data_IF_969483081483
#
_entry.id   IF_969483081483
#
_cell.length_a   1.000
_cell.length_b   1.000
_cell.length_c   1.000
_cell.angle_alpha   90.00
_cell.angle_beta   90.00
_cell.angle_gamma   90.00
#
_symmetry.space_group_name_H-M   'P 1'
#
loop_
_entity.id
_entity.type
_entity.pdbx_description
1 polymer ?
#
# COMPACT_ATOMS: atom_id res chain seq x y z
N UNK A 1 -6.19 -14.47 -20.12
CA UNK A 1 -5.63 -13.93 -19.84
C UNK A 1 -6.03 -12.31 -19.32
N UNK A 2 -6.10 -12.34 -17.68
CA UNK A 2 -6.58 -11.65 -17.19
C UNK A 2 -5.53 -10.11 -17.70
N UNK A 3 -6.52 -8.65 -17.65
CA UNK A 3 -6.21 -7.64 -17.94
C UNK A 3 -5.04 -7.01 -16.87
N UNK A 4 -4.88 -7.60 -15.59
CA UNK A 4 -4.15 -7.34 -14.88
C UNK A 4 -2.37 -8.49 -14.74
N UNK A 5 -2.68 -9.08 -15.60
CA UNK A 5 -1.67 -9.96 -15.34
C UNK A 5 -0.62 -9.38 -16.15
N UNK A 6 -0.04 -8.36 -16.40
CA UNK A 6 1.00 -7.89 -17.29
C UNK A 6 1.53 -7.12 -16.05
N UNK A 7 0.70 -6.03 -15.31
CA UNK A 7 1.27 -5.44 -14.16
C UNK A 7 1.51 -6.29 -12.76
N UNK A 8 0.97 -7.09 -12.13
CA UNK A 8 1.32 -8.48 -11.53
C UNK A 8 2.44 -9.02 -11.73
N UNK A 9 3.12 -9.04 -12.97
CA UNK A 9 4.15 -9.66 -13.14
C UNK A 9 5.41 -8.64 -13.26
N UNK A 10 5.24 -7.45 -13.62
CA UNK A 10 6.06 -6.47 -13.78
C UNK A 10 6.58 -6.34 -11.99
N UNK A 11 5.29 -5.82 -11.30
CA UNK A 11 5.41 -5.66 -9.85
C UNK A 11 6.68 -6.66 -9.01
N UNK A 12 6.35 -8.02 -9.16
CA UNK A 12 7.18 -9.45 -8.99
C UNK A 12 8.27 -8.88 -9.33
N UNK A 13 8.72 -8.89 -10.94
CA UNK A 13 9.84 -8.82 -11.51
C UNK A 13 10.23 -7.59 -10.88
N UNK A 14 10.44 -6.42 -10.50
CA UNK A 14 11.18 -5.20 -10.20
C UNK A 14 10.68 -4.60 -8.50
N UNK A 15 9.50 -4.45 -8.19
CA UNK A 15 9.41 -3.70 -6.76
C UNK A 15 9.27 -4.67 -5.67
N UNK A 16 9.30 -6.39 -5.44
CA UNK A 16 8.85 -7.16 -5.05
C UNK A 16 10.53 -7.23 -4.46
N UNK A 17 11.75 -7.91 -5.33
CA UNK A 17 12.56 -8.00 -4.93
C UNK A 17 13.73 -6.33 -4.19
N UNK A 18 13.00 -5.19 -4.75
CA UNK A 18 13.29 -3.95 -4.44
C UNK A 18 12.78 -3.74 -2.60
N UNK A 19 11.83 -4.31 -2.44
CA UNK A 19 11.07 -3.78 -1.20
C UNK A 19 11.87 -4.96 -0.09
N UNK A 20 11.89 -6.28 -0.38
CA UNK A 20 13.26 -6.91 0.08
C UNK A 20 14.08 -6.84 0.80
N UNK A 21 14.62 -6.17 -0.41
CA UNK A 21 15.81 -5.52 -0.02
C UNK A 21 16.16 -4.41 0.91
N UNK A 22 14.87 -3.81 1.25
CA UNK A 22 14.87 -2.83 2.64
C UNK A 22 14.35 -3.18 3.12
N UNK A 23 14.59 -4.73 3.53
CA UNK A 23 14.53 -5.63 4.86
C UNK A 23 12.70 -6.00 4.72
N UNK A 24 11.74 -5.62 4.00
CA UNK A 24 10.07 -6.05 4.14
C UNK A 24 9.60 -7.50 3.65
N UNK A 25 9.20 -8.09 4.85
CA UNK A 25 8.92 -9.25 4.73
C UNK A 25 7.92 -9.17 3.43
N UNK A 26 7.33 -10.41 2.19
CA UNK A 26 6.26 -10.17 1.34
C UNK A 26 5.26 -11.59 2.73
N UNK A 27 4.17 -11.04 2.41
CA UNK A 27 3.24 -12.05 2.55
C UNK A 27 1.68 -12.21 1.33
N UNK A 28 1.07 -12.88 0.91
CA UNK A 28 1.00 -13.44 0.00
C UNK A 28 -0.50 -14.05 0.14
N UNK A 29 -0.68 -13.90 1.73
CA UNK A 29 -2.27 -14.84 2.11
C UNK A 29 -3.25 -14.11 1.34
N UNK A 30 -3.58 -13.10 1.14
CA UNK A 30 -4.71 -12.30 0.87
C UNK A 30 -4.76 -12.09 -0.77
N UNK A 31 -3.63 -12.74 -1.46
CA UNK A 31 -3.58 -12.89 -2.69
C UNK A 31 -5.32 -13.98 -3.12
N UNK A 32 -5.85 -13.21 -4.15
CA UNK A 32 -5.17 -12.33 -5.21
C UNK A 32 -5.25 -11.08 -5.04
N UNK A 33 -6.34 -10.55 -3.69
CA UNK A 33 -7.18 -9.09 -3.68
C UNK A 33 -5.62 -8.31 -3.51
N UNK A 34 -5.29 -8.68 -2.40
CA UNK A 34 -4.06 -7.77 -1.62
C UNK A 34 -3.06 -8.54 -1.84
N UNK A 35 -2.00 -8.00 -1.65
CA UNK A 35 -0.23 -8.77 -1.34
C UNK A 35 -0.07 -7.67 -0.10
N UNK A 36 0.41 -8.06 1.01
CA UNK A 36 0.91 -7.50 2.40
C UNK A 36 2.43 -7.04 2.12
N UNK A 37 3.22 -6.28 2.99
CA UNK A 37 4.50 -6.03 2.93
C UNK A 37 5.01 -5.70 4.37
N UNK A 38 5.75 -6.60 5.44
CA UNK A 38 6.00 -6.31 6.46
C UNK A 38 6.87 -6.01 6.42
N UNK A 39 7.71 -5.39 7.93
CA UNK A 39 9.10 -5.14 8.39
C UNK A 39 9.29 -4.85 9.81
N UNK A 40 9.50 -5.53 10.67
CA UNK A 40 9.44 -5.01 12.60
C UNK A 40 10.54 -4.30 12.49
N UNK A 41 10.73 -3.09 12.91
CA UNK A 41 11.87 -2.02 13.05
C UNK A 41 11.72 -2.28 14.84
N UNK A 42 13.02 -1.23 15.11
CA UNK A 42 13.27 -0.79 16.79
C UNK A 42 12.26 0.07 16.90
N UNK A 43 11.48 1.41 16.08
CA UNK A 43 10.53 1.59 16.40
C UNK A 43 8.74 1.12 16.18
N UNK A 44 8.89 -0.09 15.82
CA UNK A 44 7.30 -0.47 15.50
C UNK A 44 7.43 -1.37 14.45
N UNK A 45 6.24 -1.76 14.10
CA UNK A 45 6.42 -2.20 12.68
C UNK A 45 5.77 -1.21 11.68
N UNK A 46 6.42 -1.35 10.52
CA UNK A 46 5.56 -0.96 9.42
C UNK A 46 5.18 -2.00 8.23
N UNK A 47 3.95 -1.49 8.06
CA UNK A 47 3.10 -2.24 7.03
C UNK A 47 3.02 -1.67 5.93
N UNK A 48 2.70 -2.27 4.72
CA UNK A 48 1.93 -1.85 3.92
C UNK A 48 1.16 -2.70 3.04
N UNK A 49 0.26 -2.89 1.86
CA UNK A 49 -0.22 -3.47 0.90
C UNK A 49 -0.71 -3.02 -0.26
N UNK A 50 0.02 -3.47 -1.44
CA UNK A 50 -0.86 -3.56 -2.78
C UNK A 50 -2.32 -4.19 -2.68
N UNK A 51 -2.93 -3.23 -2.51
CA UNK A 51 -4.64 -3.13 -2.66
C UNK A 51 -5.40 -3.34 -3.87
N UNK A 52 -5.33 -4.41 -5.07
CA UNK A 52 -5.94 -4.43 -6.51
C UNK A 52 -6.95 -3.83 -6.51
N UNK A 53 -7.63 -3.60 -7.28
CA UNK A 53 -9.06 -3.13 -7.58
C UNK A 53 -10.20 -4.45 -7.32
N UNK A 54 -11.22 -4.84 -7.30
CA UNK A 54 -12.07 -5.69 -7.10
C UNK A 54 -12.53 -6.24 -8.50
N UNK A 55 -12.81 -5.76 -9.76
CA UNK A 55 -13.13 -5.74 -10.75
C UNK A 55 -12.39 -6.03 -11.81
N UNK A 56 -11.06 -5.96 -11.56
CA UNK A 56 -10.25 -6.75 -12.31
C UNK A 56 -9.40 -5.52 -13.04
N UNK A 57 -9.70 -4.73 -13.18
CA UNK A 57 -9.30 -3.43 -13.62
C UNK A 57 -7.74 -3.46 -13.30
N UNK A 58 -6.69 -3.01 -13.97
CA UNK A 58 -5.10 -3.06 -14.05
C UNK A 58 -4.84 -1.84 -13.15
N UNK A 59 -5.32 -1.43 -11.90
CA UNK A 59 -5.58 -0.70 -10.86
C UNK A 59 -4.92 -0.97 -9.78
N UNK A 60 -4.36 -0.44 -8.53
CA UNK A 60 -3.79 -1.02 -7.42
C UNK A 60 -3.42 0.51 -6.70
N UNK A 61 -3.84 0.64 -5.55
CA UNK A 61 -3.77 1.58 -4.32
C UNK A 61 -2.65 0.52 -3.84
N UNK A 62 -1.84 1.63 -2.91
CA UNK A 62 -0.79 1.46 -1.73
C UNK A 62 -1.45 1.93 -0.25
N UNK A 63 -2.21 1.04 0.84
CA UNK A 63 -2.43 1.05 1.77
C UNK A 63 -1.14 0.91 3.04
N UNK A 64 -0.84 1.89 3.75
CA UNK A 64 0.18 1.89 4.86
C UNK A 64 -0.26 1.71 5.90
N UNK A 65 0.50 1.73 7.03
CA UNK A 65 0.32 2.08 8.73
C UNK A 65 1.14 1.38 9.08
N UNK A 66 1.65 2.23 10.44
CA UNK A 66 2.47 1.83 11.55
C UNK A 66 1.61 1.73 12.79
N UNK A 67 2.60 0.75 13.57
CA UNK A 67 2.02 0.29 14.68
C UNK A 67 3.13 0.01 15.64
N UNK A 68 2.60 -0.23 16.66
CA UNK A 68 3.78 -0.41 18.35
C UNK A 68 4.84 -1.83 17.74
N UNK A 69 5.57 -2.03 18.35
CA UNK A 69 6.60 -3.41 18.58
C UNK A 69 5.66 -4.18 19.16
N UNK A 70 5.34 -3.69 20.28
CA UNK A 70 3.84 -5.02 21.12
C UNK A 70 3.00 -5.21 20.40
N UNK A 71 2.44 -5.15 18.94
CA UNK A 71 1.34 -5.42 18.13
C UNK A 71 0.34 -4.18 17.93
N UNK A 72 -1.02 -4.65 17.91
CA UNK A 72 -1.99 -4.08 18.40
C UNK A 72 -3.28 -4.61 18.43
N UNK A 73 -4.44 -3.48 19.64
CA UNK A 73 -5.29 -4.10 20.24
C UNK A 73 -6.21 -3.65 18.82
N UNK A 74 -7.06 -4.74 18.19
CA UNK A 74 -8.14 -4.54 17.14
C UNK A 74 -9.39 -5.36 17.79
N UNK A 75 -10.43 -4.91 17.22
CA UNK A 75 -11.90 -5.28 18.33
C UNK A 75 -11.48 -5.86 19.37
N UNK A 76 -10.47 -5.49 20.13
CA UNK A 76 -10.34 -6.13 21.46
C UNK A 76 -9.36 -7.08 21.72
N UNK A 77 -9.35 -7.22 20.44
CA UNK A 77 -7.92 -8.75 20.83
C UNK A 77 -6.30 -8.06 20.55
N UNK A 78 -5.83 -8.86 21.00
CA UNK A 78 -4.48 -8.53 20.98
C UNK A 78 -3.99 -9.33 19.05
N UNK A 79 -3.39 -8.33 18.43
CA UNK A 79 -3.34 -8.86 17.10
C UNK A 79 -1.53 -9.14 17.38
N UNK A 80 -0.77 -10.51 16.77
CA UNK A 80 0.49 -10.29 17.12
C UNK A 80 1.48 -9.21 15.93
N UNK A 81 2.97 -9.28 16.00
CA UNK A 81 3.46 -8.45 15.24
C UNK A 81 3.63 -8.67 13.71
N UNK A 82 2.92 -10.75 13.89
CA UNK A 82 3.41 -10.73 12.50
C UNK A 82 2.18 -10.97 11.39
N UNK A 83 0.71 -10.56 12.43
CA UNK A 83 -0.56 -10.67 11.68
C UNK A 83 -1.32 -9.07 11.37
N UNK A 84 -0.21 -8.03 12.01
CA UNK A 84 -0.72 -6.65 11.77
C UNK A 84 -0.79 -6.59 9.94
N UNK A 85 -2.04 -5.83 9.79
CA UNK A 85 -2.17 -5.19 8.47
C UNK A 85 -2.18 -3.68 8.30
N UNK A 86 -2.16 -3.12 7.20
CA UNK A 86 -1.71 -1.30 7.09
C UNK A 86 -3.33 -1.13 7.89
N UNK A 87 -4.25 -1.52 7.76
CA UNK A 87 -5.76 -0.78 8.20
C UNK A 87 -5.53 -0.35 9.61
N UNK A 88 -4.80 -1.61 10.35
CA UNK A 88 -4.77 -1.82 11.81
C UNK A 88 -4.16 -0.82 12.68
N UNK A 89 -2.89 -0.20 11.90
CA UNK A 89 -2.06 1.14 12.22
C UNK A 89 -2.69 2.09 13.18
N UNK A 90 -1.89 2.56 14.43
CA UNK A 90 -2.54 3.65 15.04
C UNK A 90 -2.56 4.95 13.84
N UNK A 91 -1.69 5.14 13.23
CA UNK A 91 -1.95 6.05 11.53
C UNK A 91 -1.32 5.10 10.35
N UNK A 92 -2.38 5.37 10.01
CA UNK A 92 -2.46 4.72 8.64
C UNK A 92 -3.00 5.67 7.13
N UNK A 93 -2.36 5.06 6.28
CA UNK A 93 -2.72 6.18 5.21
C UNK A 93 -3.06 5.09 3.51
N UNK A 94 -3.05 6.19 3.00
CA UNK A 94 -2.77 5.36 1.11
C UNK A 94 -1.52 6.44 0.46
N UNK A 95 -0.40 5.82 -0.44
CA UNK A 95 -0.20 6.29 -1.36
C UNK A 95 -0.37 6.36 -2.59
N UNK A 96 -0.79 7.27 -3.40
CA UNK A 96 -1.39 7.12 -4.61
C UNK A 96 -0.86 8.31 -5.39
N UNK A 97 -0.69 8.06 -6.58
CA UNK A 97 0.21 9.29 -7.97
C UNK A 97 -0.85 10.48 -7.91
N UNK A 98 -2.21 10.30 -7.56
CA UNK A 98 -3.25 11.94 -7.73
C UNK A 98 -3.66 11.75 -6.32
N UNK A 99 -3.94 12.80 -6.11
CA UNK A 99 -4.92 13.10 -4.57
C UNK A 99 -6.66 13.34 -4.90
N UNK A 100 -7.16 12.24 -4.04
CA UNK A 100 -8.70 12.22 -4.34
C UNK A 100 -9.00 10.75 -3.79
N UNK A 101 -10.52 10.60 -3.52
CA UNK A 101 -10.93 9.34 -3.01
C UNK A 101 -11.40 8.45 -3.70
N UNK A 102 -11.32 8.39 -5.42
CA UNK A 102 -11.46 7.22 -6.32
C UNK A 102 -10.54 6.66 -6.78
N UNK A 103 -11.08 5.54 -7.55
CA UNK A 103 -10.06 4.62 -8.44
C UNK A 103 -9.31 5.24 -9.28
N UNK A 104 -9.66 6.49 -9.78
CA UNK A 104 -9.24 7.13 -11.11
C UNK A 104 -7.59 7.62 -10.16
N UNK A 105 -7.56 7.99 -8.91
CA UNK A 105 -6.56 8.12 -8.75
C UNK A 105 -4.82 7.50 -8.09
N UNK A 106 -5.84 5.68 -8.46
CA UNK A 106 -4.24 5.07 -8.28
C UNK A 106 -3.78 4.29 -9.08
N UNK A 107 -2.75 3.69 -8.59
CA UNK A 107 -1.56 3.42 -9.93
C UNK A 107 -2.15 2.75 -10.54
N UNK A 108 -2.79 3.05 -12.23
CA UNK A 108 -3.18 2.68 -13.10
C UNK A 108 -2.80 2.40 -14.80
N UNK A 109 -3.17 0.93 -15.15
CA UNK A 109 -2.46 0.99 -16.65
C UNK A 109 -3.60 1.51 -17.16
N UNK A 110 -4.75 1.33 -17.12
CA UNK A 110 -6.06 2.27 -17.83
C UNK A 110 -6.42 3.83 -17.90
N UNK A 111 -6.64 4.28 -18.99
CA UNK A 111 -6.94 5.72 -18.98
C UNK A 111 -8.64 5.63 -18.98
N UNK A 112 -9.16 6.82 -18.50
CA UNK A 112 -10.64 7.25 -18.58
C UNK A 112 -10.63 6.54 -20.39
N UNK A 113 -12.11 5.88 -20.39
CA UNK A 113 -12.92 5.31 -21.47
C UNK A 113 -12.78 6.45 -22.94
N UNK A 114 -13.05 7.79 -22.55
CA UNK A 114 -12.92 8.91 -23.12
C UNK A 114 -11.82 8.42 -23.98
N UNK A 115 -10.49 9.23 -22.77
CA UNK A 115 -9.33 9.18 -23.77
C UNK A 115 -8.94 8.02 -24.46
N UNK A 116 -9.41 6.67 -24.11
CA UNK A 116 -8.98 5.44 -25.07
C UNK A 116 -9.70 5.22 -26.33
N UNK A 117 -11.21 5.93 -26.54
CA UNK A 117 -12.11 5.48 -27.28
C UNK A 117 -11.78 6.92 -28.56
N UNK A 118 -11.68 7.73 -27.36
CA UNK A 118 -12.17 9.43 -28.17
C UNK A 118 -10.50 9.84 -28.91
N UNK A 119 -9.86 9.84 -28.08
CA UNK A 119 -7.97 10.19 -28.09
C UNK A 119 -7.52 9.09 -28.76
N UNK A 120 -8.00 7.83 -28.80
CA UNK A 120 -6.65 6.62 -29.16
C UNK A 120 -5.76 6.38 -28.57
N UNK A 121 -5.78 6.56 -27.67
CA UNK A 121 -3.97 6.89 -26.53
C UNK A 121 -4.38 5.13 -26.41
N UNK A 122 -2.97 4.64 -26.07
CA UNK A 122 -2.68 3.45 -25.70
C UNK A 122 -2.65 3.68 -24.39
N UNK A 123 -3.19 2.49 -23.74
CA UNK A 123 -2.97 2.14 -22.51
C UNK A 123 -1.62 2.47 -21.80
N UNK A 124 -1.27 2.78 -21.06
CA UNK A 124 0.29 2.70 -19.89
C UNK A 124 1.27 1.37 -19.77
N UNK A 125 2.19 1.05 -20.11
CA UNK A 125 2.92 0.09 -20.08
C UNK A 125 2.95 0.05 -18.63
N UNK A 126 2.96 -1.28 -18.10
CA UNK A 126 3.04 -1.64 -16.92
C UNK A 126 4.64 -1.45 -16.28
N UNK A 127 5.49 -0.78 -16.82
CA UNK A 127 6.46 -0.94 -16.90
C UNK A 127 6.73 1.01 -16.18
N UNK A 128 6.00 1.54 -16.58
CA UNK A 128 5.54 2.79 -16.19
C UNK A 128 4.81 2.32 -14.63
N UNK A 129 4.12 2.08 -14.90
CA UNK A 129 3.24 2.31 -13.40
C UNK A 129 3.90 1.93 -12.36
N UNK A 130 5.34 1.07 -12.27
CA UNK A 130 5.78 0.32 -11.64
C UNK A 130 6.95 0.84 -11.60
N UNK A 131 7.39 1.94 -12.40
CA UNK A 131 8.25 3.04 -11.87
C UNK A 131 7.82 4.23 -11.39
N UNK A 132 6.63 4.64 -11.54
CA UNK A 132 5.70 5.60 -10.89
C UNK A 132 5.87 5.14 -9.33
N UNK A 133 5.72 3.76 -8.78
CA UNK A 133 5.42 3.09 -7.39
C UNK A 133 6.60 3.48 -6.88
N UNK A 134 7.85 3.12 -7.70
CA UNK A 134 9.54 3.14 -7.19
C UNK A 134 9.60 4.40 -6.70
N UNK A 135 8.92 5.76 -8.20
CA UNK A 135 9.73 7.13 -7.71
C UNK A 135 8.89 7.35 -6.68
N UNK A 136 7.76 6.97 -6.27
CA UNK A 136 6.92 7.68 -4.96
C UNK A 136 7.28 6.87 -3.68
N UNK A 137 7.79 5.66 -3.65
CA UNK A 137 8.29 5.11 -2.32
C UNK A 137 9.13 5.42 -1.48
N UNK A 138 10.05 6.30 -1.91
CA UNK A 138 10.98 7.17 -0.98
C UNK A 138 10.05 8.04 -0.14
N UNK A 139 8.80 9.02 -0.32
CA UNK A 139 7.52 9.26 0.35
C UNK A 139 7.41 8.14 1.62
N UNK A 140 7.43 7.21 1.26
CA UNK A 140 6.76 6.08 1.91
C UNK A 140 7.80 5.92 3.42
N UNK A 141 9.02 5.52 2.93
CA UNK A 141 9.78 5.25 3.49
C UNK A 141 10.38 7.02 4.61
N UNK A 142 10.21 7.81 4.21
CA UNK A 142 10.51 9.40 4.87
C UNK A 142 8.86 9.19 6.28
N UNK A 143 8.15 8.84 5.27
CA UNK A 143 6.67 8.36 6.48
C UNK A 143 7.03 7.68 7.56
N UNK A 144 7.66 6.09 7.21
CA UNK A 144 7.72 5.38 7.75
C UNK A 144 9.24 5.58 9.23
N UNK A 145 10.10 6.80 8.71
CA UNK A 145 10.72 7.20 9.42
C UNK A 145 10.90 8.13 10.69
N UNK A 146 10.12 9.56 9.69
CA UNK A 146 9.67 10.86 10.23
C UNK A 146 8.63 11.12 10.73
N UNK A 147 7.71 10.02 10.22
CA UNK A 147 5.99 10.68 9.95
C UNK A 147 5.55 11.59 9.03
N UNK A 148 6.45 12.02 8.31
CA UNK A 148 6.49 12.81 7.28
C UNK A 148 5.69 12.70 6.28
N UNK A 149 4.53 13.43 5.95
CA UNK A 149 3.26 13.35 5.08
C UNK A 149 3.91 13.57 3.68
N UNK A 150 3.83 12.88 2.55
CA UNK A 150 4.33 13.04 1.38
C UNK A 150 3.25 13.85 0.47
N UNK A 151 3.52 14.53 -0.78
CA UNK A 151 2.47 15.09 -1.54
C UNK A 151 1.38 14.42 -2.06
N UNK A 152 1.74 12.92 -2.27
CA UNK A 152 1.07 11.46 -2.95
C UNK A 152 0.48 10.90 -1.95
N UNK A 153 0.46 11.28 -0.16
CA UNK A 153 0.28 10.82 0.82
C UNK A 153 -0.97 10.95 1.36
N UNK A 154 -2.45 10.03 1.31
CA UNK A 154 -3.41 10.17 2.56
C UNK A 154 -3.29 9.90 3.41
N UNK A 155 -3.34 10.62 4.32
CA UNK A 155 -3.31 10.10 5.76
C UNK A 155 -4.35 9.97 6.87
N UNK A 156 -5.00 8.41 7.47
CA UNK A 156 -6.14 8.92 8.04
C UNK A 156 -5.57 8.82 9.21
N UNK A 157 -6.03 9.86 10.26
CA UNK A 157 -5.76 9.81 11.58
C UNK A 157 -6.75 9.25 12.14
N UNK A 158 -6.78 8.11 12.78
CA UNK A 158 -7.69 7.06 13.71
C UNK A 158 -7.50 8.16 14.67
N UNK A 159 -8.51 8.86 15.25
CA UNK A 159 -8.30 9.54 16.88
C UNK A 159 -8.99 8.27 17.49
N UNK A 160 -7.84 8.18 18.35
CA UNK A 160 -7.86 6.54 19.46
C UNK A 160 -8.16 5.24 19.17
N UNK A 161 -7.66 4.35 18.37
CA UNK A 161 -7.41 3.50 19.31
C UNK A 161 -6.74 4.03 20.80
N UNK A 162 -6.92 4.66 21.93
CA UNK A 162 -6.55 4.21 23.00
C UNK A 162 -6.27 3.07 23.49
N UNK A 163 -4.46 3.52 23.38
CA UNK A 163 -4.08 2.64 24.46
C UNK A 163 -4.86 2.05 25.55
N UNK A 164 -5.48 1.15 26.29
CA UNK A 164 -5.75 0.35 27.27
C UNK A 164 -4.48 -0.22 27.21
N UNK A 165 -3.86 0.98 28.14
CA UNK A 165 -2.79 1.15 29.09
C UNK A 165 -3.90 0.03 30.34
N UNK A 166 -4.01 -0.75 30.76
CA UNK A 166 -4.24 -1.85 32.28
C UNK A 166 -3.48 -1.18 33.21
N UNK A 167 -4.04 -0.55 34.62
CA UNK A 167 -3.80 0.32 35.11
C UNK A 167 -3.73 -1.24 36.69
N UNK A 168 -2.32 -1.29 37.25
CA UNK A 168 -2.63 -2.64 38.50
C UNK A 168 -2.71 -3.89 37.97
#
# INVERSE_FOLDING_TARGET
MGKTTDLRRELKKRFYPFVVLQGFQIDTAHSPFSVDFRRITADGIDVFDLQWEKHGTPRFVVNFGHCSASGVIHYGERVPPDKVLSYMGSSSGRLQPRKGSGTHCWFSQDHSFFRRVVLRQKPRSAACVVDELLGLFPELQEWFRHRRTGPHMVVRNHPRQQQSAAPG
#
